data_IF_367915567244
#
_entry.id   IF_367915567244
#
_cell.length_a   1.000
_cell.length_b   1.000
_cell.length_c   1.000
_cell.angle_alpha   90.00
_cell.angle_beta   90.00
_cell.angle_gamma   90.00
#
_symmetry.space_group_name_H-M   'P 1'
#
loop_
_entity.id
_entity.type
_entity.pdbx_description
1 polymer ?
#
# COMPACT_ATOMS: atom_id res chain seq x y z
N UNK A 1 0.41 -12.66 1.61
CA UNK A 1 -0.50 -11.88 2.68
C UNK A 1 -0.31 -12.33 3.91
N UNK A 2 -0.46 -11.88 5.00
CA UNK A 2 -0.33 -11.56 6.20
C UNK A 2 -1.65 -12.04 7.02
N UNK A 3 -1.88 -13.06 7.48
CA UNK A 3 -3.23 -13.70 8.29
C UNK A 3 -3.24 -13.34 9.51
N UNK A 4 -4.23 -13.37 10.14
CA UNK A 4 -4.59 -13.31 11.72
C UNK A 4 -5.50 -14.31 11.94
N UNK A 5 -5.32 -14.71 12.93
CA UNK A 5 -6.21 -15.88 13.53
C UNK A 5 -7.60 -15.35 14.08
N UNK A 6 -8.08 -14.00 14.36
CA UNK A 6 -9.12 -13.53 14.53
C UNK A 6 -8.92 -12.22 14.65
N UNK A 7 -10.52 -11.34 14.47
CA UNK A 7 -10.12 -10.05 14.53
C UNK A 7 -10.52 -9.30 15.66
N UNK A 8 -9.30 -9.55 17.12
CA UNK A 8 -9.33 -8.80 17.94
C UNK A 8 -8.40 -8.05 18.07
N UNK A 9 -7.54 -8.13 17.14
CA UNK A 9 -6.43 -7.03 16.55
C UNK A 9 -6.78 -5.61 16.69
N UNK A 10 -6.12 -4.54 16.89
CA UNK A 10 -6.37 -3.42 16.98
C UNK A 10 -5.40 -2.78 15.83
N UNK A 11 -5.46 -1.41 15.73
CA UNK A 11 -4.77 -1.40 14.37
C UNK A 11 -3.37 -0.68 14.22
N UNK A 12 -3.29 -0.31 15.72
CA UNK A 12 -2.26 0.48 16.59
C UNK A 12 -0.60 -0.31 16.04
N UNK A 13 -0.80 -1.47 15.68
CA UNK A 13 0.48 -2.01 15.24
C UNK A 13 1.38 -1.39 13.98
N UNK A 14 2.77 -1.73 13.84
CA UNK A 14 3.48 -0.92 13.02
C UNK A 14 3.56 -1.50 11.89
N UNK A 15 4.38 -0.90 10.70
CA UNK A 15 3.96 -1.73 9.19
C UNK A 15 5.22 -2.89 9.50
N UNK A 16 6.59 -1.82 9.94
CA UNK A 16 7.75 -2.81 10.26
C UNK A 16 8.00 -4.12 10.81
N UNK A 17 6.31 -4.20 11.64
CA UNK A 17 6.30 -5.64 12.76
C UNK A 17 5.16 -6.73 11.39
N UNK A 18 4.57 -5.82 10.38
CA UNK A 18 3.86 -6.67 9.14
C UNK A 18 5.17 -7.19 8.35
N UNK A 19 5.22 -6.42 8.18
CA UNK A 19 6.94 -6.82 7.33
C UNK A 19 8.23 -7.89 7.79
N UNK A 20 8.00 -7.69 8.93
CA UNK A 20 8.87 -8.94 9.73
C UNK A 20 8.52 -10.29 10.21
N UNK A 21 7.20 -9.78 9.76
CA UNK A 21 6.50 -11.16 9.50
C UNK A 21 6.89 -12.40 7.76
N UNK A 22 7.32 -11.29 7.01
CA UNK A 22 7.74 -12.25 5.46
C UNK A 22 8.95 -12.25 5.71
N UNK A 23 8.95 -13.08 4.35
CA UNK A 23 11.21 -13.39 4.41
C UNK A 23 11.69 -12.41 4.21
N UNK A 24 13.13 -12.26 4.21
CA UNK A 24 13.69 -10.80 3.80
C UNK A 24 13.26 -11.01 1.92
N UNK A 25 13.37 -12.16 1.24
CA UNK A 25 13.05 -12.17 0.07
C UNK A 25 11.65 -11.41 -0.17
N UNK A 26 10.82 -12.24 0.22
CA UNK A 26 9.19 -11.01 -0.19
C UNK A 26 8.94 -10.14 -0.09
N UNK A 27 10.04 -9.07 1.11
CA UNK A 27 9.99 -7.73 1.88
C UNK A 27 10.89 -6.69 0.27
N UNK A 28 11.73 -7.46 -0.36
CA UNK A 28 12.52 -7.40 -1.24
C UNK A 28 12.27 -7.28 -2.71
N UNK A 29 11.11 -8.28 -2.85
CA UNK A 29 10.09 -8.16 -3.98
C UNK A 29 9.01 -7.34 -3.87
N UNK A 30 8.58 -7.03 -2.96
CA UNK A 30 7.95 -5.74 -2.96
C UNK A 30 8.26 -4.35 -3.25
N UNK A 31 9.51 -4.22 -2.42
CA UNK A 31 10.17 -3.03 -2.72
C UNK A 31 10.67 -2.86 -4.25
N UNK A 32 10.78 -4.13 -4.82
CA UNK A 32 11.47 -4.24 -6.42
C UNK A 32 10.03 -3.82 -7.15
N UNK A 33 8.93 -4.34 -6.47
CA UNK A 33 7.69 -4.09 -8.01
C UNK A 33 7.37 -2.63 -7.64
N UNK A 34 7.64 -1.87 -6.76
CA UNK A 34 7.35 -0.35 -6.72
C UNK A 34 8.43 0.71 -7.12
N UNK A 35 9.49 -0.18 -7.58
CA UNK A 35 10.57 0.67 -8.68
C UNK A 35 11.30 1.09 -7.23
N UNK A 36 11.54 0.43 -6.63
CA UNK A 36 12.81 0.75 -5.53
C UNK A 36 13.62 -0.25 -5.69
N UNK A 37 14.87 0.31 -4.83
CA UNK A 37 15.68 -0.60 -4.21
C UNK A 37 16.22 -0.67 -2.80
N UNK A 38 16.52 -2.27 -2.32
CA UNK A 38 16.90 -1.82 -0.81
C UNK A 38 17.95 -2.72 -0.61
N UNK A 39 18.99 -2.31 0.18
CA UNK A 39 20.16 -3.57 0.26
C UNK A 39 20.20 -4.98 0.56
N UNK A 40 20.60 -5.90 -0.23
CA UNK A 40 20.33 -7.46 0.06
C UNK A 40 20.85 -7.42 1.26
N UNK A 41 21.92 -6.77 1.84
CA UNK A 41 23.27 -6.84 2.91
C UNK A 41 22.59 -6.88 4.16
N UNK A 42 21.27 -6.05 4.35
CA UNK A 42 20.94 -6.07 5.53
C UNK A 42 20.21 -7.11 6.00
N UNK A 43 20.33 -6.97 7.97
CA UNK A 43 19.79 -7.92 8.44
C UNK A 43 17.92 -8.25 8.07
N UNK A 44 17.42 -9.29 8.36
CA UNK A 44 15.52 -8.88 8.03
C UNK A 44 15.12 -8.26 8.72
N UNK A 45 15.53 -8.10 10.26
CA UNK A 45 14.54 -6.88 10.69
C UNK A 45 14.89 -4.83 10.51
N UNK A 46 16.22 -5.21 9.98
CA UNK A 46 16.60 -3.74 8.86
C UNK A 46 16.15 -3.68 7.88
N UNK A 47 15.51 -4.66 6.94
CA UNK A 47 14.95 -4.40 5.96
C UNK A 47 13.51 -4.31 5.83
N UNK A 48 13.02 -5.03 7.02
CA UNK A 48 11.37 -5.11 7.83
C UNK A 48 11.32 -3.52 7.57
N UNK A 49 12.32 -2.66 8.99
CA UNK A 49 12.10 -1.27 9.38
C UNK A 49 12.53 -0.37 7.76
N UNK A 50 13.60 -0.83 7.28
CA UNK A 50 13.69 0.10 6.05
C UNK A 50 12.67 -0.09 4.81
N UNK A 51 11.63 -0.96 4.21
CA UNK A 51 10.98 -0.94 3.71
C UNK A 51 10.22 -0.30 3.61
N UNK A 52 9.32 -0.66 5.61
CA UNK A 52 8.29 -0.14 6.34
C UNK A 52 8.08 1.73 5.60
N UNK A 53 9.90 2.28 6.67
CA UNK A 53 10.36 4.04 6.28
C UNK A 53 10.10 4.05 5.22
N UNK A 54 10.79 4.12 3.94
CA UNK A 54 10.13 4.13 1.98
C UNK A 54 8.58 4.31 1.91
N UNK A 55 8.10 3.21 2.44
CA UNK A 55 6.37 3.44 2.24
C UNK A 55 5.62 5.00 3.42
N UNK A 56 6.64 4.67 4.29
CA UNK A 56 5.30 5.60 4.96
C UNK A 56 6.25 7.04 4.41
N UNK A 57 7.16 7.03 4.62
CA UNK A 57 7.89 8.59 3.82
C UNK A 57 7.66 8.83 2.53
N UNK A 58 7.01 8.11 1.48
CA UNK A 58 6.33 8.40 0.37
C UNK A 58 5.77 7.26 -0.21
N UNK A 59 4.19 7.75 0.27
CA UNK A 59 3.32 6.74 0.12
C UNK A 59 2.56 6.60 -1.00
N UNK A 60 2.87 7.46 -2.34
CA UNK A 60 2.79 7.39 -3.72
C UNK A 60 3.37 6.22 -4.61
N UNK A 61 4.81 6.07 -3.47
CA UNK A 61 5.19 4.71 -4.36
C UNK A 61 4.17 3.44 -4.48
N UNK A 62 3.37 3.63 -3.44
CA UNK A 62 2.02 2.24 -3.51
C UNK A 62 0.75 2.98 -4.15
N UNK A 63 0.47 4.24 -4.00
CA UNK A 63 -1.18 4.58 -4.49
C UNK A 63 -0.71 4.54 -5.97
N UNK A 64 0.60 5.47 -6.47
CA UNK A 64 0.75 5.39 -8.13
C UNK A 64 0.66 3.78 -8.35
N UNK A 65 0.85 2.44 -7.82
CA UNK A 65 0.85 0.98 -8.38
C UNK A 65 -0.61 0.56 -8.08
N UNK A 66 -1.31 1.50 -7.93
CA UNK A 66 -2.84 0.73 -7.21
C UNK A 66 -3.61 1.33 -8.33
N UNK A 67 -4.46 0.13 -8.75
CA UNK A 67 -5.59 0.72 -9.52
C UNK A 67 -6.57 1.41 -8.78
N UNK A 68 -8.19 2.08 -9.67
CA UNK A 68 -9.04 2.69 -9.16
C UNK A 68 -9.63 2.20 -8.22
N UNK A 69 -9.67 0.44 -8.31
CA UNK A 69 -10.64 -0.20 -7.24
C UNK A 69 -9.90 -0.45 -6.14
N UNK A 70 -8.61 -0.83 -6.10
CA UNK A 70 -7.69 -0.88 -4.98
C UNK A 70 -7.54 0.54 -4.22
N UNK A 71 -7.65 2.08 -4.83
CA UNK A 71 -7.52 3.32 -4.32
C UNK A 71 -9.06 3.49 -3.38
N UNK A 72 -10.13 3.23 -3.78
CA UNK A 72 -10.95 2.94 -3.55
C UNK A 72 -11.12 2.55 -2.09
N UNK A 73 -10.76 1.07 -2.09
CA UNK A 73 -10.38 0.41 -1.03
C UNK A 73 -9.56 1.12 0.29
N UNK A 74 -8.79 1.59 -0.31
CA UNK A 74 -7.49 2.88 0.40
C UNK A 74 -8.20 4.11 1.66
N UNK A 75 -9.40 4.19 0.05
CA UNK A 75 -9.95 5.61 0.31
C UNK A 75 -11.12 5.17 2.17
N UNK A 76 -11.90 4.16 1.94
CA UNK A 76 -12.40 3.34 2.59
C UNK A 76 -11.65 2.89 4.10
N UNK A 77 -10.31 2.54 4.27
CA UNK A 77 -9.68 2.77 5.42
C UNK A 77 -9.46 3.98 5.96
N UNK A 78 -9.27 5.17 5.04
CA UNK A 78 -8.88 6.39 5.85
C UNK A 78 -10.62 6.73 6.15
N UNK A 79 -11.57 7.17 5.21
CA UNK A 79 -12.62 7.23 6.16
C UNK A 79 -13.39 6.53 7.42
N UNK A 80 -13.01 5.22 7.15
CA UNK A 80 -13.67 4.48 8.68
C UNK A 80 -12.89 4.95 9.82
N UNK A 81 -11.03 4.81 10.03
CA UNK A 81 -10.49 5.16 10.74
C UNK A 81 -9.84 4.00 11.42
N UNK A 82 -9.69 4.09 13.17
CA UNK A 82 -8.75 3.65 13.96
C UNK A 82 -9.33 1.77 14.08
N UNK A 83 -9.30 0.87 14.08
CA UNK A 83 -9.71 -0.41 14.54
C UNK A 83 -10.87 -0.91 13.68
N UNK A 84 -11.26 -0.42 12.32
CA UNK A 84 -12.11 -0.83 11.44
C UNK A 84 -11.59 -1.32 10.73
N UNK A 85 -12.15 -2.77 10.58
CA UNK A 85 -11.87 -3.69 9.27
C UNK A 85 -12.79 -3.65 8.29
N UNK A 86 -12.32 -3.74 7.17
CA UNK A 86 -12.95 -3.49 6.14
C UNK A 86 -13.29 -5.05 5.29
N UNK A 87 -14.82 -5.26 5.33
CA UNK A 87 -15.01 -6.81 4.51
C UNK A 87 -15.21 -7.18 3.19
N UNK A 88 -14.13 -7.95 2.69
CA UNK A 88 -14.87 -8.29 1.34
C UNK A 88 -14.67 -9.83 1.04
N UNK A 89 -15.70 -10.06 0.08
CA UNK A 89 -15.19 -11.19 -0.33
C UNK A 89 -13.92 -11.76 -1.13
N UNK A 90 -13.68 -13.10 -0.38
CA UNK A 90 -12.95 -13.46 -1.09
C UNK A 90 -12.73 -13.86 -2.42
N UNK A 91 -11.35 -13.76 -3.11
CA UNK A 91 -11.65 -14.00 -4.80
C UNK A 91 -9.79 -14.43 -4.88
N UNK A 92 -10.10 -15.52 -6.14
CA UNK A 92 -8.80 -15.88 -6.71
C UNK A 92 -7.30 -15.18 -6.50
N UNK A 93 -7.64 -14.04 -6.86
CA UNK A 93 -6.42 -13.00 -6.68
C UNK A 93 -6.46 -11.83 -5.64
N UNK A 94 -5.83 -12.30 -4.58
CA UNK A 94 -5.89 -11.16 -3.28
C UNK A 94 -5.54 -10.09 -3.72
N UNK A 95 -6.03 -8.54 -3.04
CA UNK A 95 -5.65 -7.35 -3.38
C UNK A 95 -4.19 -7.08 -3.37
N UNK A 96 -3.54 -6.18 -3.88
CA UNK A 96 -2.63 -5.65 -3.66
C UNK A 96 -2.44 -5.18 -2.04
N UNK A 97 -2.97 -4.43 -1.63
CA UNK A 97 -2.51 -4.10 -0.06
C UNK A 97 -2.16 -5.59 0.52
N UNK A 98 -2.77 -6.36 -0.03
CA UNK A 98 -2.93 -7.61 0.51
C UNK A 98 -1.49 -8.38 0.10
N UNK A 99 -1.11 -8.60 -0.91
CA UNK A 99 0.27 -8.93 -1.86
C UNK A 99 1.44 -8.10 -0.63
N UNK A 100 1.24 -6.67 -0.26
CA UNK A 100 2.37 -5.87 -0.12
C UNK A 100 2.03 -5.93 0.99
N UNK A 101 1.38 -6.58 1.67
CA UNK A 101 1.39 -6.77 3.26
C UNK A 101 1.23 -5.60 4.26
N UNK A 102 0.20 -4.42 3.40
CA UNK A 102 -0.21 -3.28 3.96
C UNK A 102 -1.41 -3.28 4.90
N UNK A 103 -1.89 -4.35 5.02
CA UNK A 103 -2.96 -4.74 6.09
C UNK A 103 -2.93 -6.27 6.41
N UNK A 104 -3.46 -6.49 7.62
CA UNK A 104 -3.79 -7.83 7.91
C UNK A 104 -4.95 -8.37 7.74
N UNK A 105 -5.47 -9.30 7.50
CA UNK A 105 -6.07 -10.40 7.22
C UNK A 105 -6.69 -11.26 7.86
N UNK A 106 -7.95 -11.37 8.32
CA UNK A 106 -8.69 -12.13 8.52
C UNK A 106 -9.34 -13.49 7.76
N UNK A 107 -8.83 -14.76 7.46
CA UNK A 107 -10.01 -15.18 6.35
C UNK A 107 -11.15 -15.89 6.86
N UNK A 108 -12.07 -15.91 7.14
CA UNK A 108 -13.73 -16.11 7.00
C UNK A 108 -14.09 -17.43 5.82
N UNK A 109 -13.76 -18.49 6.53
CA UNK A 109 -13.77 -19.16 5.30
C UNK A 109 -15.21 -19.82 5.40
N UNK A 110 -15.62 -19.67 6.29
CA UNK A 110 -17.48 -20.17 6.18
C UNK A 110 -18.17 -19.48 5.41
N UNK A 111 -17.83 -17.83 5.54
CA UNK A 111 -18.38 -16.72 4.89
C UNK A 111 -18.02 -16.24 3.67
N UNK A 112 -16.94 -16.70 3.42
CA UNK A 112 -15.61 -16.68 2.17
C UNK A 112 -15.38 -15.53 1.98
N UNK A 113 -15.09 -14.73 3.24
CA UNK A 113 -15.00 -13.07 3.34
C UNK A 113 -13.12 -12.64 3.72
N UNK A 114 -12.32 -11.84 3.31
CA UNK A 114 -11.79 -11.40 3.72
C UNK A 114 -12.05 -10.22 4.89
N UNK A 115 -11.57 -9.97 6.19
CA UNK A 115 -11.89 -9.08 7.26
C UNK A 115 -10.50 -8.62 7.39
N UNK A 116 -10.03 -7.18 6.62
CA UNK A 116 -9.01 -6.22 6.54
C UNK A 116 -8.67 -5.46 7.38
N UNK A 117 -7.18 -5.52 7.99
CA UNK A 117 -7.02 -3.95 9.15
C UNK A 117 -5.80 -3.44 8.53
N UNK A 118 -6.18 -2.11 8.34
CA UNK A 118 -4.83 -1.27 8.06
C UNK A 118 -4.13 -0.92 9.14
N UNK A 119 -2.92 -1.02 9.15
CA UNK A 119 -2.18 -0.28 10.32
C UNK A 119 -2.26 1.24 10.84
N UNK A 120 -2.30 1.93 11.86
CA UNK A 120 -2.53 3.24 11.68
C UNK A 120 -1.78 4.40 11.42
N UNK A 121 -0.29 3.53 11.36
CA UNK A 121 0.98 4.47 10.39
C UNK A 121 0.47 4.66 8.95
N UNK A 122 -0.18 3.47 8.21
CA UNK A 122 0.04 3.32 6.77
C UNK A 122 -1.53 4.30 6.64
N UNK A 123 -2.67 4.08 7.24
CA UNK A 123 -3.70 4.71 6.99
C UNK A 123 -3.39 6.50 7.13
N UNK A 124 -2.83 6.81 7.84
CA UNK A 124 -2.36 7.85 8.22
C UNK A 124 -1.54 8.41 7.29
N UNK A 125 -0.40 8.06 6.89
CA UNK A 125 0.22 8.26 5.66
C UNK A 125 -0.47 8.57 4.15
N UNK A 126 -1.49 7.75 3.93
CA UNK A 126 -2.05 7.79 3.11
C UNK A 126 -3.09 8.54 2.53
N UNK A 127 -3.79 9.04 4.13
CA UNK A 127 -4.99 10.05 4.13
C UNK A 127 -4.48 11.24 3.04
N UNK A 128 -3.28 11.93 3.50
CA UNK A 128 -2.91 13.03 2.71
C UNK A 128 -3.51 13.06 1.15
N UNK A 129 -3.03 11.51 0.76
CA UNK A 129 -2.33 11.80 -0.86
C UNK A 129 -3.78 10.83 -1.32
N UNK A 130 -4.77 10.37 -0.41
CA UNK A 130 -5.60 9.31 -1.55
C UNK A 130 -6.42 10.08 -2.30
N UNK A 131 -6.58 11.75 -2.29
CA UNK A 131 -7.92 12.14 -3.34
C UNK A 131 -7.15 12.45 -4.78
N UNK A 132 -6.18 12.88 -4.71
CA UNK A 132 -4.88 13.52 -5.28
C UNK A 132 -4.32 11.93 -6.23
N UNK A 133 -4.51 10.43 -5.61
CA UNK A 133 -3.80 9.39 -6.15
C UNK A 133 -5.07 9.18 -7.28
N UNK A 134 -6.59 9.23 -6.77
CA UNK A 134 -7.83 8.81 -7.67
C UNK A 134 -8.24 10.09 -8.45
N UNK A 135 -7.77 11.09 -8.04
CA UNK A 135 -7.91 11.81 -9.42
C UNK A 135 -6.55 12.00 -10.62
N UNK A 136 -5.48 11.47 -10.23
CA UNK A 136 -4.39 11.40 -11.07
C UNK A 136 -4.44 9.71 -11.82
N UNK A 137 -5.47 8.62 -11.18
CA UNK A 137 -5.56 7.90 -11.92
C UNK A 137 -6.87 8.01 -12.65
N UNK A 138 -8.04 8.29 -12.50
CA UNK A 138 -8.37 9.40 -13.42
C UNK A 138 -8.18 9.59 -14.39
N UNK A 139 -7.33 10.54 -14.34
CA UNK A 139 -6.66 10.87 -15.92
C UNK A 139 -5.91 10.26 -16.77
N UNK A 140 -5.06 9.57 -15.49
CA UNK A 140 -4.01 8.40 -16.36
C UNK A 140 -5.05 7.11 -15.95
N UNK A 141 -5.76 6.24 -16.72
CA UNK A 141 -6.09 4.96 -15.94
C UNK A 141 -5.24 3.55 -16.33
N UNK A 142 -4.35 3.78 -17.29
CA UNK A 142 -3.05 2.80 -16.91
C UNK A 142 -2.02 3.50 -16.26
N UNK A 143 -1.19 1.93 -16.15
CA UNK A 143 0.03 2.68 -15.38
C UNK A 143 0.70 3.20 -16.11
N UNK A 144 1.61 4.17 -15.75
CA UNK A 144 2.60 5.05 -16.72
C UNK A 144 3.74 4.46 -16.67
N UNK A 145 4.93 4.35 -17.90
CA UNK A 145 6.02 3.94 -18.06
C UNK A 145 6.76 4.93 -16.99
N UNK A 146 8.37 4.70 -16.78
CA UNK A 146 8.55 5.86 -16.12
C UNK A 146 9.08 6.86 -16.72
N UNK A 147 9.61 6.62 -18.58
CA UNK A 147 9.59 8.02 -19.81
C UNK A 147 8.05 8.64 -19.48
N UNK A 148 7.04 8.23 -19.38
CA UNK A 148 5.79 8.83 -19.42
C UNK A 148 5.68 9.48 -18.49
N UNK A 149 6.01 9.28 -17.00
CA UNK A 149 6.08 9.88 -15.72
C UNK A 149 6.84 11.31 -15.48
N UNK A 150 8.10 10.87 -16.44
CA UNK A 150 9.27 12.00 -16.67
C UNK A 150 8.45 12.98 -17.37
N UNK A 151 7.76 13.16 -18.61
CA UNK A 151 7.10 13.70 -19.77
C UNK A 151 6.04 14.21 -18.88
N UNK A 152 5.38 14.07 -18.22
CA UNK A 152 4.49 14.57 -17.58
C UNK A 152 5.08 15.99 -16.16
N UNK A 153 5.87 15.55 -15.41
CA UNK A 153 6.63 15.98 -14.75
C UNK A 153 7.24 17.45 -15.48
N UNK A 154 7.89 17.18 -16.43
CA UNK A 154 8.35 18.12 -17.47
C UNK A 154 7.34 19.21 -18.02
N UNK A 155 6.25 18.62 -18.08
CA UNK A 155 5.12 19.30 -18.78
C UNK A 155 4.53 20.64 -17.71
N UNK A 156 4.42 19.60 -16.88
CA UNK A 156 3.91 20.37 -15.33
C UNK A 156 4.85 21.72 -14.87
N UNK A 157 6.20 21.42 -15.01
CA UNK A 157 7.17 22.08 -14.48
C UNK A 157 7.39 23.53 -15.92
N UNK A 158 7.19 23.12 -16.94
CA UNK A 158 6.90 24.30 -17.84
C UNK A 158 5.64 25.00 -18.00
N UNK A 159 4.62 24.28 -17.79
CA UNK A 159 2.95 24.96 -17.23
C UNK A 159 3.42 25.90 -16.43
N UNK A 160 4.10 25.70 -15.18
CA UNK A 160 4.11 26.61 -13.53
C UNK A 160 4.75 27.91 -14.45
N UNK A 161 6.21 27.74 -15.49
CA UNK A 161 7.17 28.57 -15.66
C UNK A 161 6.15 29.98 -16.44
N UNK A 162 5.33 28.92 -17.50
CA UNK A 162 4.69 30.31 -18.37
C UNK A 162 3.16 30.89 -17.37
N UNK A 163 3.10 30.63 -16.55
CA UNK A 163 2.25 31.61 -15.53
C UNK A 163 2.71 32.78 -14.64
#
# INVERSE_FOLDING_TARGET
>A
MITIKNTDFQSNFRLSQLFNVLTKDEIVKIITKLDEYISPNLKKADTAARAASMILYDPMLVLEDLNKDELKLVKEFVEAGANQYIIRKQRKTPYKLQKYALVATYEDDKAAQWHMLMPDEVREAFAPHIDEALAFKEKFPKKLTHKEKSMIALMDYLNRNNE
#
